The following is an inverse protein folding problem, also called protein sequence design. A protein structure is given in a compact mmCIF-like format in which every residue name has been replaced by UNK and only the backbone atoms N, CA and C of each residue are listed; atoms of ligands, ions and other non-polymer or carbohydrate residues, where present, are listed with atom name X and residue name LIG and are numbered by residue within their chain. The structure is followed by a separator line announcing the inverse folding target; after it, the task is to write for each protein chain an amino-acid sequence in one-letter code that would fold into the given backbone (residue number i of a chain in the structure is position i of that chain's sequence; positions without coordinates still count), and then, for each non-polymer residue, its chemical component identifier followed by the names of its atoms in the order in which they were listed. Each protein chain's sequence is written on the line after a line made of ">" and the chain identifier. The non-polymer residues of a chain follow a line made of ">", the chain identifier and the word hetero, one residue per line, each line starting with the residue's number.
data_IF_406188112701
#
_entry.id   IF_406188112701
#
_cell.length_a   1.000
_cell.length_b   1.000
_cell.length_c   1.000
_cell.angle_alpha   90.00
_cell.angle_beta   90.00
_cell.angle_gamma   90.00
#
_symmetry.space_group_name_H-M   'P 1'
#
loop_
_entity.id
_entity.type
_entity.pdbx_description
1 polymer ?
#
# COMPACT_ATOMS: atom_id res chain seq x y z
N UNK A 1 -15.92 44.84 12.50
CA UNK A 1 -15.22 44.20 11.45
C UNK A 1 -13.80 43.55 12.70
N UNK A 2 -13.25 45.11 12.85
CA UNK A 2 -12.43 44.65 14.37
C UNK A 2 -12.02 43.89 15.24
N UNK A 3 -13.27 43.89 16.03
CA UNK A 3 -13.80 43.11 16.73
C UNK A 3 -13.52 41.92 16.41
N UNK A 4 -14.34 41.13 15.44
CA UNK A 4 -14.04 40.20 14.83
C UNK A 4 -12.82 39.28 14.65
N UNK A 5 -11.86 40.13 14.27
CA UNK A 5 -10.34 39.98 14.25
C UNK A 5 -10.01 39.50 15.31
N UNK A 6 -10.06 40.42 16.45
CA UNK A 6 -9.46 40.11 17.91
C UNK A 6 -10.17 39.03 18.56
N UNK A 7 -11.33 38.44 18.31
CA UNK A 7 -11.91 37.52 19.18
C UNK A 7 -11.36 36.07 17.97
N UNK A 8 -10.49 36.08 16.69
CA UNK A 8 -10.02 35.15 16.32
C UNK A 8 -8.79 34.48 16.81
N UNK A 9 -7.97 36.39 16.95
CA UNK A 9 -6.52 36.20 17.53
C UNK A 9 -6.32 35.20 18.96
N UNK A 10 -7.44 35.91 19.44
CA UNK A 10 -7.62 35.56 20.85
C UNK A 10 -7.92 33.97 21.16
N UNK A 11 -8.47 33.34 20.42
CA UNK A 11 -9.23 31.87 20.40
C UNK A 11 -7.87 31.17 19.34
N UNK A 12 -7.04 31.90 18.37
CA UNK A 12 -5.73 30.94 18.37
C UNK A 12 -4.63 30.86 19.07
N UNK A 13 -4.48 32.10 20.41
CA UNK A 13 -3.43 31.71 21.06
C UNK A 13 -3.64 30.77 21.87
N UNK A 14 -5.20 29.90 22.00
CA UNK A 14 -5.40 28.94 23.25
C UNK A 14 -4.64 27.59 22.09
N UNK A 15 -4.89 27.67 20.77
CA UNK A 15 -4.44 26.94 20.29
C UNK A 15 -3.06 25.82 19.33
N UNK A 16 -1.66 27.15 20.05
CA UNK A 16 -0.75 26.35 19.55
C UNK A 16 -0.24 25.12 20.58
N UNK A 17 -1.14 24.16 21.16
CA UNK A 17 -0.61 23.05 21.41
C UNK A 17 -1.32 21.92 21.02
N UNK A 18 -2.37 21.85 19.43
CA UNK A 18 -2.99 20.92 18.98
C UNK A 18 -2.14 20.86 18.18
N UNK A 19 -1.25 20.39 17.81
CA UNK A 19 -0.44 19.79 16.11
C UNK A 19 -1.08 17.89 16.78
N UNK A 20 -1.19 17.42 17.77
CA UNK A 20 -1.85 16.17 17.91
C UNK A 20 -3.04 16.51 17.37
N UNK A 21 -4.55 17.26 17.08
CA UNK A 21 -5.72 17.34 16.62
C UNK A 21 -5.79 16.53 15.12
N UNK A 22 -4.77 17.25 14.44
CA UNK A 22 -4.84 17.11 12.74
C UNK A 22 -4.59 15.65 12.50
N UNK A 23 -3.94 14.73 13.65
CA UNK A 23 -3.97 13.86 12.85
C UNK A 23 -4.39 12.26 13.58
N UNK A 24 -5.31 12.59 14.41
CA UNK A 24 -6.61 11.74 15.09
C UNK A 24 -7.13 10.53 13.87
N UNK A 25 -7.23 11.08 12.72
CA UNK A 25 -7.93 10.16 12.03
C UNK A 25 -6.85 9.38 10.93
N UNK A 26 -5.74 9.18 10.74
CA UNK A 26 -4.82 8.98 9.81
C UNK A 26 -4.22 7.84 10.71
N UNK A 27 -4.76 5.98 10.37
CA UNK A 27 -4.20 4.91 10.87
C UNK A 27 -2.60 4.61 10.06
N UNK A 28 -2.34 5.12 9.33
CA UNK A 28 -0.82 4.80 8.27
C UNK A 28 0.01 5.82 8.73
N UNK A 29 1.17 5.02 9.65
CA UNK A 29 2.30 5.88 10.36
C UNK A 29 3.15 7.11 9.25
N UNK A 30 3.34 6.14 8.13
CA UNK A 30 3.81 7.36 7.10
C UNK A 30 2.72 8.47 6.57
N UNK A 31 1.99 8.37 6.63
CA UNK A 31 0.89 9.24 6.01
C UNK A 31 0.93 10.30 7.45
N UNK A 32 1.13 9.84 8.30
CA UNK A 32 1.19 10.72 9.97
C UNK A 32 2.27 11.90 9.49
N UNK A 33 3.38 10.82 9.22
CA UNK A 33 4.72 11.18 8.96
C UNK A 33 4.93 12.55 8.08
N UNK A 34 4.50 11.93 6.80
CA UNK A 34 4.07 12.73 5.53
C UNK A 34 3.63 14.47 6.12
N UNK A 35 2.41 14.29 6.28
CA UNK A 35 2.11 15.41 7.26
C UNK A 35 2.17 16.15 8.15
N UNK A 36 3.28 15.28 9.05
CA UNK A 36 3.84 16.15 10.10
C UNK A 36 5.19 17.02 9.40
N UNK A 37 5.80 16.65 8.31
CA UNK A 37 6.86 16.87 7.85
C UNK A 37 6.32 18.29 7.29
N UNK A 38 5.45 17.92 6.52
CA UNK A 38 5.50 18.95 5.26
C UNK A 38 4.42 19.82 6.60
N UNK A 39 3.58 20.03 7.69
CA UNK A 39 3.17 20.97 8.58
C UNK A 39 4.66 21.66 9.05
N UNK A 40 5.85 21.13 9.71
CA UNK A 40 6.83 21.70 9.84
C UNK A 40 7.52 22.21 9.02
N UNK A 41 7.80 21.91 7.81
CA UNK A 41 8.33 23.04 7.12
C UNK A 41 7.09 24.64 6.84
N UNK A 42 6.11 23.86 6.55
CA UNK A 42 5.40 25.63 6.49
C UNK A 42 4.84 25.87 7.79
N UNK A 43 5.57 26.15 8.73
CA UNK A 43 5.55 27.16 9.63
C UNK A 43 6.55 27.93 9.32
N UNK A 44 7.81 27.53 9.24
CA UNK A 44 8.59 28.51 9.10
C UNK A 44 8.64 29.48 7.72
N UNK A 45 7.47 29.76 6.91
CA UNK A 45 6.89 30.88 5.84
C UNK A 45 5.72 31.33 6.09
N UNK A 46 5.85 33.02 6.25
CA UNK A 46 4.73 33.17 6.50
C UNK A 46 3.74 33.69 5.52
N UNK A 47 2.91 32.08 5.14
CA UNK A 47 2.06 31.54 4.36
C UNK A 47 0.61 32.11 4.35
N UNK A 48 -0.20 32.37 4.03
CA UNK A 48 -1.72 33.48 4.47
C UNK A 48 -2.53 32.30 4.60
N UNK A 49 -3.68 32.28 5.75
CA UNK A 49 -4.30 31.07 6.41
C UNK A 49 -5.17 30.22 5.23
N UNK A 50 -5.27 30.97 3.73
CA UNK A 50 -5.92 30.44 2.72
C UNK A 50 -5.26 29.24 2.32
N UNK A 51 -4.16 29.25 2.16
CA UNK A 51 -2.90 28.51 1.46
C UNK A 51 -2.70 27.23 2.42
N UNK A 52 -2.95 26.99 3.87
CA UNK A 52 -2.60 26.30 4.49
C UNK A 52 -4.21 25.13 4.22
N UNK A 53 -5.18 25.53 4.58
CA UNK A 53 -6.37 25.22 4.22
C UNK A 53 -6.86 24.68 2.78
N UNK A 54 -5.99 25.07 1.99
CA UNK A 54 -6.25 24.68 0.39
C UNK A 54 -5.49 23.28 -0.30
N UNK A 55 -4.18 23.24 0.36
CA UNK A 55 -3.06 22.11 0.25
C UNK A 55 -3.58 21.33 1.03
N UNK A 56 -3.70 21.25 2.06
CA UNK A 56 -4.62 20.07 3.18
C UNK A 56 -5.73 19.27 2.22
N UNK A 57 -7.02 20.49 1.85
CA UNK A 57 -7.84 20.16 1.02
C UNK A 57 -7.55 19.02 -0.27
N UNK A 58 -6.34 19.24 -1.20
CA UNK A 58 -5.88 18.59 -2.00
C UNK A 58 -5.37 17.51 -1.71
N UNK A 59 -4.48 16.95 -0.47
CA UNK A 59 -3.49 15.80 0.03
C UNK A 59 -4.84 14.97 0.49
N UNK A 60 -5.86 15.61 1.49
CA UNK A 60 -6.91 14.42 1.77
C UNK A 60 -7.49 14.14 0.15
N UNK A 61 -8.18 14.68 -0.66
CA UNK A 61 -8.58 14.46 -2.16
C UNK A 61 -7.78 13.05 -2.82
N UNK A 62 -6.45 13.37 -2.62
CA UNK A 62 -5.66 12.22 -3.58
C UNK A 62 -5.92 11.07 -2.94
N UNK A 63 -6.35 10.89 -1.57
CA UNK A 63 -6.76 9.74 -0.54
C UNK A 63 -8.23 9.29 -1.34
N UNK A 64 -8.42 8.66 -2.18
CA UNK A 64 -9.71 7.57 -2.41
C UNK A 64 -9.25 6.74 -1.70
N UNK A 65 -9.62 6.51 -0.29
CA UNK A 65 -9.93 4.98 0.40
C UNK A 65 -10.09 3.53 -1.29
N UNK A 66 -9.26 3.29 -1.00
CA UNK A 66 -9.11 2.15 -1.41
C UNK A 66 -9.15 1.03 -0.22
N UNK A 67 -10.63 1.37 0.23
CA UNK A 67 -10.82 0.15 1.24
C UNK A 67 -10.84 -1.16 0.34
N UNK A 68 -10.29 -1.67 -0.43
CA UNK A 68 -10.17 -3.08 -0.69
C UNK A 68 -8.86 -3.77 -0.42
N UNK A 69 -8.57 -4.83 0.68
CA UNK A 69 -7.55 -5.78 1.35
C UNK A 69 -6.52 -4.75 2.17
N UNK A 70 -7.17 -4.50 3.47
CA UNK A 70 -6.71 -4.46 4.71
C UNK A 70 -5.88 -5.62 5.42
N UNK A 71 -4.59 -6.53 4.98
CA UNK A 71 -4.08 -7.18 5.24
C UNK A 71 -3.35 -6.76 6.56
N UNK A 72 -3.54 -6.28 7.51
CA UNK A 72 -2.95 -5.71 8.76
C UNK A 72 -2.85 -6.55 9.94
N UNK A 73 -1.65 -7.48 10.00
CA UNK A 73 -1.23 -7.88 11.23
C UNK A 73 -0.65 -6.65 12.36
N UNK A 74 -1.40 -6.29 12.49
CA UNK A 74 -0.67 -5.61 13.98
C UNK A 74 -0.66 -5.70 15.16
N UNK A 75 0.21 -5.49 16.25
CA UNK A 75 -0.08 -5.96 17.74
C UNK A 75 -1.32 -5.07 18.20
N UNK A 76 -2.56 -4.89 17.88
CA UNK A 76 -3.27 -4.48 19.15
C UNK A 76 -3.39 -4.90 20.08
N UNK A 77 -2.92 -3.75 21.08
CA UNK A 77 -3.94 -4.54 23.13
C UNK A 77 -5.37 -4.51 22.52
N UNK A 78 -6.20 -5.66 22.16
CA UNK A 78 -7.11 -5.45 21.72
C UNK A 78 -8.34 -5.30 23.40
N UNK A 79 -8.99 -3.90 23.50
CA UNK A 79 -10.02 -4.35 24.33
C UNK A 79 -10.93 -4.95 24.06
N UNK A 80 -11.41 -6.55 24.59
CA UNK A 80 -11.93 -7.49 24.22
C UNK A 80 -13.91 -7.10 23.82
N UNK A 81 -13.63 -6.70 23.18
CA UNK A 81 -15.50 -6.75 23.02
C UNK A 81 -15.38 -8.45 22.25
N UNK A 82 -16.53 -8.66 23.74
CA UNK A 82 -16.93 -9.97 23.44
C UNK A 82 -18.00 -9.92 22.24
N UNK A 83 -17.76 -10.49 20.77
CA UNK A 83 -18.55 -10.78 20.16
C UNK A 83 -19.14 -12.05 20.80
N UNK A 84 -19.98 -11.80 21.02
CA UNK A 84 -21.77 -13.06 21.17
C UNK A 84 -21.22 -14.24 20.06
N UNK A 85 -20.78 -15.31 20.95
CA UNK A 85 -20.72 -16.66 20.24
C UNK A 85 -21.48 -17.08 19.29
N UNK A 86 -21.89 -17.01 17.95
CA UNK A 86 -22.81 -17.27 17.18
C UNK A 86 -22.85 -19.07 17.33
N UNK A 87 -24.31 -19.74 17.60
CA UNK A 87 -24.22 -20.90 17.95
C UNK A 87 -23.55 -22.01 16.49
N UNK A 88 -22.98 -22.89 16.76
CA UNK A 88 -22.28 -23.08 16.01
C UNK A 88 -23.07 -23.80 14.45
N UNK A 89 -22.26 -22.77 13.64
CA UNK A 89 -22.40 -23.26 12.00
C UNK A 89 -21.61 -24.08 11.60
N UNK A 90 -21.91 -24.99 11.24
CA UNK A 90 -21.13 -26.42 9.97
C UNK A 90 -20.21 -25.97 9.70
N UNK A 91 -19.11 -26.08 9.71
CA UNK A 91 -17.96 -25.63 9.73
C UNK A 91 -18.14 -25.59 8.28
N UNK A 92 -18.02 -24.80 7.30
CA UNK A 92 -18.19 -24.86 5.90
C UNK A 92 -16.75 -25.75 5.28
N UNK A 93 -16.95 -26.33 4.46
CA UNK A 93 -15.73 -27.04 3.86
C UNK A 93 -14.70 -26.34 3.70
N UNK A 94 -13.53 -26.59 3.78
CA UNK A 94 -12.17 -25.45 3.69
C UNK A 94 -11.92 -25.38 1.99
N UNK A 95 -11.82 -23.86 1.86
CA UNK A 95 -11.57 -23.81 0.43
C UNK A 95 -10.88 -24.36 -0.38
N UNK A 96 -10.82 -24.92 -1.25
CA UNK A 96 -9.35 -25.35 -2.02
C UNK A 96 -9.04 -24.50 -3.17
N UNK A 97 -9.80 -24.11 -3.89
CA UNK A 97 -9.49 -23.26 -4.81
C UNK A 97 -10.27 -21.99 -5.17
N UNK A 98 -9.45 -20.57 -6.00
CA UNK A 98 -9.70 -19.52 -5.71
C UNK A 98 -9.67 -19.02 -7.36
N UNK A 99 -10.91 -18.72 -8.21
CA UNK A 99 -11.06 -17.65 -8.88
C UNK A 99 -10.68 -16.76 -8.83
N UNK A 100 -9.68 -15.96 -9.70
CA UNK A 100 -9.73 -14.39 -9.19
C UNK A 100 -10.20 -13.95 -11.05
N UNK A 101 -11.00 -12.76 -10.98
CA UNK A 101 -11.04 -12.40 -11.88
C UNK A 101 -10.13 -10.82 -11.72
N UNK A 102 -9.38 -11.20 -12.73
CA UNK A 102 -8.40 -9.95 -13.07
C UNK A 102 -7.02 -10.10 -13.09
N UNK A 103 -6.23 -10.35 -14.00
CA UNK A 103 -4.75 -10.19 -13.65
C UNK A 103 -3.99 -9.03 -14.36
N UNK A 104 -4.43 -8.20 -13.09
CA UNK A 104 -3.82 -6.73 -12.83
C UNK A 104 -3.04 -6.97 -11.86
N UNK A 105 -2.15 -6.26 -11.65
CA UNK A 105 -1.04 -6.00 -10.26
C UNK A 105 -2.02 -6.40 -9.00
N UNK A 106 -3.57 -6.24 -8.51
CA UNK A 106 -3.63 -6.72 -7.51
C UNK A 106 -4.11 -8.35 -7.78
N UNK A 107 -4.89 -8.67 -9.00
CA UNK A 107 -4.82 -9.92 -8.87
C UNK A 107 -3.79 -11.20 -8.59
N UNK A 108 -2.90 -10.78 -9.20
CA UNK A 108 -1.30 -11.63 -9.66
C UNK A 108 -0.95 -11.44 -8.07
N UNK A 109 -0.60 -10.27 -6.93
CA UNK A 109 -0.39 -10.24 -6.22
C UNK A 109 -1.03 -11.04 -4.80
N UNK A 110 -2.65 -10.78 -5.50
CA UNK A 110 -3.25 -11.96 -4.03
C UNK A 110 -3.40 -13.36 -4.73
N UNK A 111 -3.40 -13.22 -5.83
CA UNK A 111 -2.68 -15.01 -6.78
C UNK A 111 -1.25 -15.55 -5.97
N UNK A 112 -0.35 -14.84 -5.27
CA UNK A 112 0.77 -14.70 -4.99
C UNK A 112 0.69 -14.82 -3.70
N UNK A 113 0.12 -14.06 -2.63
CA UNK A 113 -0.54 -14.34 -1.33
C UNK A 113 -1.24 -15.60 -0.82
N UNK A 114 -1.75 -15.99 -1.72
CA UNK A 114 -2.58 -17.42 -1.91
C UNK A 114 -2.00 -18.50 -1.70
N UNK A 115 -1.06 -18.33 -2.70
CA UNK A 115 -0.07 -19.76 -2.91
C UNK A 115 1.12 -19.50 -1.88
N UNK A 116 1.79 -18.98 -1.76
CA UNK A 116 3.11 -18.41 -0.87
C UNK A 116 2.77 -17.45 0.73
N UNK A 117 1.87 -17.49 0.81
CA UNK A 117 1.54 -16.56 2.19
C UNK A 117 1.23 -17.54 3.36
N UNK A 118 1.48 -18.55 4.25
CA UNK A 118 1.28 -19.10 5.23
C UNK A 118 0.32 -18.41 6.48
N UNK A 119 0.52 -16.92 5.94
CA UNK A 119 -0.51 -16.11 7.33
C UNK A 119 -2.20 -16.84 6.30
N UNK A 120 -2.08 -16.16 5.30
CA UNK A 120 -3.71 -16.55 3.83
C UNK A 120 -4.12 -18.06 4.17
N UNK A 121 -3.36 -18.81 3.97
CA UNK A 121 -3.10 -20.22 4.04
C UNK A 121 -3.47 -20.80 5.72
N UNK A 122 -3.70 -20.05 6.64
CA UNK A 122 -3.23 -20.83 8.17
C UNK A 122 -4.57 -21.29 8.39
N UNK A 123 -5.67 -20.84 8.05
CA UNK A 123 -6.67 -21.33 8.42
C UNK A 123 -7.37 -22.68 7.84
N UNK A 124 -6.97 -22.57 6.56
CA UNK A 124 -7.15 -23.83 5.83
C UNK A 124 -5.86 -25.18 5.71
N UNK A 125 -4.39 -24.55 6.30
CA UNK A 125 -3.92 -25.47 6.83
C UNK A 125 -3.95 -25.90 8.00
N UNK A 126 -4.08 -25.45 8.79
CA UNK A 126 -4.81 -25.72 10.14
C UNK A 126 -6.16 -26.93 10.00
N UNK A 127 -7.12 -26.80 9.55
CA UNK A 127 -8.62 -27.56 9.25
C UNK A 127 -7.70 -28.85 8.73
N UNK A 128 -6.79 -29.04 7.53
CA UNK A 128 -6.36 -30.26 7.34
C UNK A 128 -5.26 -30.88 7.92
N UNK A 129 -5.04 -30.27 8.49
CA UNK A 129 -4.16 -31.35 9.99
C UNK A 129 -4.70 -31.65 10.74
N UNK A 130 -6.36 -31.35 11.11
CA UNK A 130 -6.91 -32.52 11.69
C UNK A 130 -7.48 -33.35 11.00
N UNK A 131 -7.37 -33.44 9.97
CA UNK A 131 -8.53 -35.03 8.82
C UNK A 131 -7.20 -35.77 8.68
N UNK A 132 -5.68 -35.06 8.08
CA UNK A 132 -5.02 -35.97 7.84
C UNK A 132 -4.26 -36.74 8.84
N UNK A 133 -4.84 -37.23 10.39
CA UNK A 133 -4.43 -37.81 11.53
C UNK A 133 -5.02 -39.28 10.49
N UNK A 134 -5.51 -39.63 9.55
CA UNK A 134 -6.27 -40.90 8.99
C UNK A 134 -4.80 -41.25 7.75
N UNK A 135 -4.20 -40.57 7.04
CA UNK A 135 -2.90 -41.24 6.37
C UNK A 135 -3.15 -40.94 4.96
N UNK A 136 -3.56 -40.14 4.49
CA UNK A 136 -3.62 -40.45 2.42
C UNK A 136 -2.71 -39.04 2.42
N UNK A 137 -1.69 -39.32 2.19
CA UNK A 137 -0.73 -37.54 1.35
C UNK A 137 -1.78 -37.18 0.24
N UNK A 138 -2.73 -36.25 -0.03
CA UNK A 138 -2.94 -36.00 -1.66
C UNK A 138 -1.44 -34.63 -2.16
N UNK A 139 -0.98 -35.27 -3.16
CA UNK A 139 -0.21 -34.66 -3.78
C UNK A 139 -0.84 -32.56 -4.19
N UNK A 140 -0.73 -32.31 -3.47
CA UNK A 140 -0.98 -30.80 -3.83
C UNK A 140 -0.13 -29.91 -4.80
N UNK A 141 -0.14 -28.96 -5.49
CA UNK A 141 0.41 -28.37 -6.44
C UNK A 141 0.90 -27.21 -5.84
N UNK A 142 0.34 -26.74 -4.86
CA UNK A 142 0.65 -25.25 -4.34
C UNK A 142 0.91 -25.95 -2.84
N UNK A 143 2.13 -24.52 -2.44
CA UNK A 143 3.08 -25.07 -0.63
C UNK A 143 1.93 -25.08 0.40
N UNK A 144 0.55 -24.51 0.22
CA UNK A 144 -0.46 -24.65 1.35
C UNK A 144 -1.43 -24.95 1.10
N UNK A 145 -1.68 -25.85 -0.39
CA UNK A 145 -2.84 -26.56 -0.52
C UNK A 145 -3.86 -25.99 -1.14
N UNK A 146 -4.07 -24.08 -1.03
CA UNK A 146 -4.96 -23.48 -2.05
C UNK A 146 -4.55 -22.97 -3.83
N UNK A 147 -5.07 -23.47 -4.15
CA UNK A 147 -4.96 -23.54 -5.75
C UNK A 147 -6.01 -22.06 -6.41
N UNK A 148 -4.89 -20.90 -6.80
CA UNK A 148 -5.24 -19.80 -7.37
C UNK A 148 -5.77 -20.05 -9.04
N UNK A 149 -6.42 -19.43 -9.50
CA UNK A 149 -6.62 -19.30 -11.27
C UNK A 149 -7.36 -17.84 -11.47
N UNK A 150 -6.29 -17.39 -12.28
CA UNK A 150 -6.29 -15.79 -12.77
C UNK A 150 -7.35 -16.06 -14.00
N UNK A 151 -8.15 -15.37 -14.09
CA UNK A 151 -9.20 -15.09 -14.97
C UNK A 151 -8.71 -13.17 -15.97
N UNK A 152 -8.40 -13.31 -16.69
CA UNK A 152 -8.23 -12.00 -17.86
C UNK A 152 -8.89 -11.76 -19.15
N UNK A 153 -9.40 -10.68 -19.10
CA UNK A 153 -10.24 -10.68 -20.70
C UNK A 153 -9.29 -10.18 -21.47
N UNK A 154 -8.32 -9.57 -21.02
CA UNK A 154 -7.21 -8.97 -22.31
C UNK A 154 -6.38 -10.56 -23.11
N UNK A 155 -6.00 -10.43 -24.07
CA UNK A 155 -5.35 -11.98 -24.69
C UNK A 155 -3.41 -11.36 -23.85
N UNK A 156 -3.10 -10.35 -23.66
CA UNK A 156 -2.08 -10.40 -23.32
C UNK A 156 -1.84 -9.29 -22.07
N UNK A 157 -0.70 -9.11 -21.33
CA UNK A 157 -0.36 -8.25 -20.49
C UNK A 157 0.29 -7.28 -21.16
N UNK A 158 0.07 -6.21 -21.46
CA UNK A 158 0.56 -4.80 -21.68
C UNK A 158 1.75 -4.13 -21.03
N UNK A 159 3.33 -4.89 -21.60
CA UNK A 159 4.01 -4.12 -20.83
C UNK A 159 4.71 -2.96 -21.29
N UNK A 160 4.43 -2.28 -21.89
CA UNK A 160 4.74 -0.44 -22.58
C UNK A 160 3.38 -0.05 -22.63
N UNK A 161 2.55 -0.20 -21.73
CA UNK A 161 1.36 0.86 -21.17
C UNK A 161 1.77 1.12 -19.72
N UNK A 162 1.92 1.86 -19.47
CA UNK A 162 2.29 1.42 -18.15
C UNK A 162 2.54 2.97 -16.93
N UNK A 163 2.24 3.95 -16.29
CA UNK A 163 1.95 4.78 -15.04
C UNK A 163 3.34 4.17 -14.41
N UNK A 164 4.26 5.08 -13.67
CA UNK A 164 5.24 4.64 -12.63
C UNK A 164 4.71 4.56 -11.23
N UNK A 165 4.79 3.62 -10.87
CA UNK A 165 4.26 3.24 -9.61
C UNK A 165 4.91 3.29 -8.39
N UNK A 166 5.06 3.84 -7.44
CA UNK A 166 5.96 3.93 -6.31
C UNK A 166 5.71 2.52 -5.41
N UNK A 167 6.04 1.79 -4.67
CA UNK A 167 6.74 0.75 -4.05
C UNK A 167 6.99 0.54 -2.54
N UNK A 168 6.52 1.43 -1.94
CA UNK A 168 7.38 1.55 -0.27
C UNK A 168 6.74 0.35 0.12
N UNK A 169 5.57 0.52 1.06
CA UNK A 169 5.01 -0.81 1.92
C UNK A 169 4.55 -1.44 0.71
N UNK A 170 4.99 -2.02 -0.06
CA UNK A 170 4.22 -3.02 -1.19
C UNK A 170 5.48 -3.74 -0.97
N UNK A 171 7.04 -3.22 -0.73
CA UNK A 171 8.50 -4.07 -1.09
C UNK A 171 8.32 -4.74 0.15
N UNK A 172 8.16 -4.20 1.47
CA UNK A 172 8.03 -4.86 2.48
C UNK A 172 7.26 -5.82 3.03
N UNK A 173 5.92 -5.94 2.36
CA UNK A 173 4.89 -7.00 2.35
C UNK A 173 5.44 -8.07 1.52
N UNK A 174 5.85 -7.43 0.07
CA UNK A 174 6.33 -8.62 -1.03
C UNK A 174 7.75 -9.48 0.03
N UNK A 175 8.42 -9.21 0.74
CA UNK A 175 9.32 -9.47 1.48
C UNK A 175 8.60 -10.69 2.41
N UNK A 176 7.80 -10.74 3.37
CA UNK A 176 7.36 -11.53 4.10
C UNK A 176 6.38 -12.11 3.11
N UNK A 177 5.89 -11.92 2.43
CA UNK A 177 4.83 -13.19 0.90
C UNK A 177 6.12 -14.26 0.28
N UNK A 178 6.88 -13.27 -0.35
CA UNK A 178 8.05 -13.76 -0.76
C UNK A 178 9.17 -13.29 -1.47
N UNK A 179 10.31 -13.97 -0.64
CA UNK A 179 11.72 -13.10 -0.50
C UNK A 179 12.10 -12.98 -1.92
N UNK A 180 11.98 -14.13 -2.78
CA UNK A 180 12.64 -14.18 -4.23
C UNK A 180 11.87 -13.58 -4.92
N UNK A 181 10.39 -13.05 -4.84
CA UNK A 181 9.58 -12.61 -5.56
C UNK A 181 10.16 -11.48 -5.43
N UNK A 182 10.06 -10.61 -3.69
CA UNK A 182 10.54 -9.16 -3.96
C UNK A 182 12.24 -8.85 -4.08
N UNK A 183 12.77 -9.85 -4.26
CA UNK A 183 14.23 -9.43 -5.16
C UNK A 183 14.06 -9.21 -6.70
N UNK A 184 13.49 -10.08 -7.21
CA UNK A 184 13.17 -9.80 -8.57
C UNK A 184 12.54 -8.52 -9.25
N UNK A 185 11.41 -8.12 -7.74
CA UNK A 185 11.00 -7.12 -8.06
C UNK A 185 11.98 -5.53 -8.39
N UNK A 186 12.59 -5.95 -6.65
CA UNK A 186 14.08 -4.99 -6.66
C UNK A 186 14.63 -4.66 -7.30
N UNK A 187 15.35 -5.55 -8.45
CA UNK A 187 16.23 -5.76 -9.46
C UNK A 187 15.38 -4.83 -10.94
N UNK A 188 14.16 -5.20 -10.96
CA UNK A 188 13.40 -4.75 -12.19
C UNK A 188 13.19 -2.85 -11.87
N UNK A 189 13.13 -2.57 -10.32
CA UNK A 189 12.73 -1.69 -10.05
C UNK A 189 13.87 -0.11 -9.71
N UNK A 190 13.83 0.64 -9.98
CA UNK A 190 15.06 2.13 -9.43
C UNK A 190 14.57 2.46 -8.11
N UNK A 191 15.70 2.35 -7.54
CA UNK A 191 15.79 2.58 -5.69
C UNK A 191 15.45 4.12 -6.03
N UNK A 192 14.38 4.77 -5.07
CA UNK A 192 13.48 6.30 -4.70
C UNK A 192 13.87 6.79 -3.80
N UNK A 193 15.53 7.54 -3.53
CA UNK A 193 16.08 8.19 -2.54
C UNK A 193 15.64 9.40 -2.38
N UNK A 194 15.41 10.18 -3.47
CA UNK A 194 14.81 11.72 -3.36
C UNK A 194 13.14 11.46 -4.24
N UNK A 195 12.49 12.53 -3.95
CA UNK A 195 11.27 13.42 -4.84
C UNK A 195 11.79 14.96 -4.66
N UNK A 196 11.96 15.49 -6.16
CA UNK A 196 12.19 17.03 -6.41
C UNK A 196 11.44 16.89 -7.24
N UNK A 197 9.97 18.23 -6.49
CA UNK A 197 8.88 18.97 -7.83
C UNK A 197 9.22 20.01 -7.53
N UNK A 198 9.30 21.19 -8.99
CA UNK A 198 8.78 22.41 -9.32
C UNK A 198 7.67 22.44 -9.00
N UNK A 199 7.03 23.30 -8.20
CA UNK A 199 5.67 23.82 -8.31
C UNK A 199 5.44 24.66 -8.86
N UNK A 200 4.46 25.65 -9.81
CA UNK A 200 4.74 26.61 -10.15
C UNK A 200 3.41 27.60 -8.69
N UNK A 201 3.83 28.42 -8.32
CA UNK A 201 3.18 29.03 -7.42
C UNK A 201 1.28 29.16 -7.69
N UNK A 202 0.72 28.74 -6.54
CA UNK A 202 -0.72 28.49 -7.29
C UNK A 202 -1.34 29.85 -7.03
N UNK A 203 -0.61 30.97 -6.57
CA UNK A 203 -0.97 31.85 -6.44
C UNK A 203 0.07 33.21 -6.74
N UNK A 204 -0.10 34.33 -6.85
CA UNK A 204 1.24 35.42 -6.97
C UNK A 204 1.57 34.93 -7.89
N UNK A 205 1.68 35.54 -9.40
CA UNK A 205 2.34 35.64 -10.67
C UNK A 205 2.90 36.64 -11.27
N UNK A 206 3.59 37.26 -10.40
CA UNK A 206 3.67 38.95 -10.93
C UNK A 206 5.38 38.63 -11.16
N UNK A 207 6.04 37.43 -10.71
CA UNK A 207 7.54 37.40 -11.19
C UNK A 207 7.88 36.66 -12.43
N UNK A 208 7.33 36.85 -13.91
CA UNK A 208 7.67 36.42 -14.67
C UNK A 208 8.73 36.29 -15.18
N UNK A 209 9.83 36.59 -14.33
CA UNK A 209 11.13 36.23 -14.45
C UNK A 209 11.51 35.09 -13.76
N UNK A 210 10.50 34.16 -12.86
CA UNK A 210 11.00 33.18 -12.16
C UNK A 210 9.65 32.28 -12.03
N UNK A 211 9.16 31.40 -12.90
CA UNK A 211 7.46 31.00 -12.60
C UNK A 211 7.54 29.39 -11.66
N UNK A 212 9.10 29.33 -11.64
CA UNK A 212 8.79 27.75 -10.31
C UNK A 212 10.17 28.17 -9.34
N UNK A 213 9.82 29.54 -8.16
CA UNK A 213 11.00 29.54 -7.15
C UNK A 213 10.68 28.78 -6.38
N UNK A 214 10.05 27.48 -5.96
CA UNK A 214 9.42 26.87 -4.92
C UNK A 214 9.64 25.52 -5.56
N UNK A 215 11.29 24.73 -5.00
CA UNK A 215 11.78 23.57 -5.60
C UNK A 215 11.09 22.49 -4.28
N UNK A 216 9.97 21.74 -4.18
CA UNK A 216 9.72 20.65 -3.12
C UNK A 216 10.85 19.49 -3.27
N UNK A 217 12.10 19.68 -2.44
CA UNK A 217 12.73 18.29 -1.84
C UNK A 217 12.62 17.62 -1.04
N UNK A 218 11.85 16.53 -1.39
CA UNK A 218 12.21 15.14 -0.25
C UNK A 218 12.83 14.36 -0.05
N UNK A 219 14.25 14.49 0.86
CA UNK A 219 15.04 12.99 0.51
C UNK A 219 13.83 11.87 1.55
N UNK A 220 13.59 11.11 0.57
CA UNK A 220 12.56 10.50 1.42
C UNK A 220 13.50 9.26 2.18
N UNK A 221 14.71 8.75 2.23
CA UNK A 221 15.49 7.75 2.31
C UNK A 221 15.85 8.61 4.03
N UNK A 222 16.25 9.65 3.79
CA UNK A 222 16.01 10.26 5.39
C UNK A 222 14.98 10.26 6.06
N UNK A 223 14.01 10.57 5.42
CA UNK A 223 12.65 10.94 6.20
C UNK A 223 12.09 9.28 6.62
N UNK A 224 12.39 8.29 5.70
CA UNK A 224 12.46 6.43 6.24
C UNK A 224 13.27 6.58 7.68
N UNK A 225 14.56 6.82 7.52
CA UNK A 225 15.53 7.32 8.43
C UNK A 225 15.40 7.64 9.87
N UNK A 226 14.35 9.01 9.65
CA UNK A 226 14.14 9.70 10.99
C UNK A 226 12.58 9.43 11.26
N UNK A 227 12.10 9.00 10.73
CA UNK A 227 10.74 8.00 11.01
C UNK A 227 10.65 7.40 12.19
N UNK A 228 9.23 6.82 12.96
CA UNK A 228 8.67 6.47 14.14
C UNK A 228 9.90 4.85 14.00
N UNK A 229 10.44 4.11 15.15
CA UNK A 229 10.83 2.86 14.65
C UNK A 229 9.71 2.21 14.14
N UNK A 230 8.73 1.38 14.13
CA UNK A 230 7.67 0.73 13.58
C UNK A 230 7.91 1.44 12.20
N UNK A 231 8.33 2.01 11.55
CA UNK A 231 8.41 3.09 9.99
C UNK A 231 9.38 2.45 9.96
N UNK A 232 10.80 2.48 10.38
CA UNK A 232 12.02 2.11 10.58
C UNK A 232 12.14 0.80 9.62
N UNK A 233 11.58 0.13 10.98
CA UNK A 233 11.71 -1.53 11.38
C UNK A 233 10.77 -2.13 10.06
N UNK A 234 10.10 -1.66 9.48
CA UNK A 234 8.75 -1.95 8.23
C UNK A 234 9.30 -1.58 6.90
N UNK A 235 9.89 -0.25 6.97
CA UNK A 235 10.72 -0.22 5.50
C UNK A 235 12.30 -0.15 5.10
N UNK A 236 13.17 -0.45 6.69
CA UNK A 236 14.22 -0.92 6.49
C UNK A 236 14.91 -2.23 6.64
N UNK A 237 15.01 -2.80 5.77
CA UNK A 237 15.18 -4.36 5.85
C UNK A 237 16.92 -4.53 5.06
N UNK A 238 17.46 -5.02 6.01
CA UNK A 238 19.30 -5.64 5.79
C UNK A 238 20.20 -4.29 6.25
N UNK A 239 19.24 -2.87 5.86
CA UNK A 239 19.70 -1.74 6.50
C UNK A 239 19.77 -1.12 4.81
N UNK A 240 19.00 -1.48 3.82
CA UNK A 240 18.20 -1.09 2.80
C UNK A 240 16.99 -0.73 2.85
N UNK A 241 16.79 0.60 2.74
CA UNK A 241 15.18 1.18 2.64
C UNK A 241 14.48 1.17 1.64
N UNK A 242 13.48 0.12 1.62
CA UNK A 242 12.48 0.04 0.71
C UNK A 242 11.58 0.93 -0.17
N UNK A 243 12.00 1.75 -0.94
CA UNK A 243 11.50 2.43 -1.37
C UNK A 243 11.83 2.88 -2.54
N UNK A 244 10.75 2.14 -3.65
CA UNK A 244 10.98 1.91 -5.16
C UNK A 244 9.89 2.23 -6.19
N UNK A 245 10.68 3.01 -6.95
CA UNK A 245 9.66 3.00 -8.40
C UNK A 245 10.38 2.06 -9.17
N UNK A 246 8.90 1.72 -10.04
CA UNK A 246 8.33 0.49 -11.24
C UNK A 246 7.62 1.20 -11.86
N UNK A 247 8.24 0.82 -13.24
CA UNK A 247 6.92 0.94 -14.05
C UNK A 247 5.82 -0.22 -14.16
N UNK A 248 4.54 -0.08 -14.44
CA UNK A 248 3.11 -0.88 -14.06
C UNK A 248 3.78 -2.65 -14.94
N UNK A 249 4.05 -2.18 -15.76
CA UNK A 249 4.16 -3.50 -16.94
C UNK A 249 5.11 -4.07 -16.57
N UNK A 250 6.81 -3.83 -16.03
CA UNK A 250 7.47 -4.16 -15.61
C UNK A 250 7.35 -5.24 -13.72
N UNK A 251 6.59 -4.45 -13.46
CA UNK A 251 6.29 -5.48 -12.32
C UNK A 251 5.27 -5.88 -12.56
N UNK A 252 4.41 -5.83 -13.69
CA UNK A 252 3.44 -7.10 -13.84
C UNK A 252 4.49 -8.25 -14.39
N UNK A 253 5.15 -8.32 -15.36
CA UNK A 253 6.11 -9.05 -15.82
C UNK A 253 6.85 -9.64 -14.99
N UNK A 254 6.94 -8.84 -13.33
CA UNK A 254 7.78 -9.66 -11.90
C UNK A 254 6.93 -10.45 -11.87
N UNK A 255 5.71 -10.09 -11.02
CA UNK A 255 4.52 -10.90 -10.59
C UNK A 255 4.24 -12.28 -11.28
N UNK A 256 4.09 -11.91 -12.78
CA UNK A 256 3.68 -13.13 -13.85
C UNK A 256 4.48 -14.64 -13.83
N UNK A 257 5.92 -13.94 -13.76
CA UNK A 257 7.02 -15.18 -13.96
C UNK A 257 7.32 -15.99 -13.31
N UNK A 258 6.95 -15.35 -11.87
CA UNK A 258 6.69 -15.79 -10.35
C UNK A 258 5.35 -16.83 -10.25
N UNK A 259 4.42 -16.48 -10.48
CA UNK A 259 3.07 -17.19 -10.82
C UNK A 259 3.73 -18.15 -11.38
N UNK A 260 3.65 -18.22 -12.33
CA UNK A 260 3.67 -19.17 -13.59
C UNK A 260 4.48 -19.86 -14.48
N UNK A 261 5.39 -20.23 -13.62
CA UNK A 261 6.72 -20.99 -13.92
C UNK A 261 6.36 -22.55 -14.34
N UNK A 262 4.98 -22.83 -13.79
CA UNK A 262 4.49 -23.90 -13.45
C UNK A 262 3.20 -24.70 -13.73
N UNK A 263 2.14 -23.80 -14.37
CA UNK A 263 1.01 -23.98 -15.27
C UNK A 263 0.84 -22.89 -16.23
N UNK A 264 1.09 -23.96 -17.48
CA UNK A 264 0.79 -23.67 -19.01
C UNK A 264 -0.27 -22.72 -19.08
N UNK A 265 -0.50 -21.56 -19.68
CA UNK A 265 -0.99 -20.42 -19.92
C UNK A 265 -2.04 -21.53 -21.04
N UNK A 266 -2.99 -22.20 -20.38
CA UNK A 266 -4.22 -22.26 -21.43
C UNK A 266 -5.34 -21.27 -21.39
N UNK A 267 -4.90 -20.28 -22.51
CA UNK A 267 -5.29 -19.42 -22.79
C UNK A 267 -6.53 -19.76 -23.01
N UNK A 268 -8.16 -19.35 -23.19
CA UNK A 268 -9.49 -19.78 -23.53
C UNK A 268 -9.23 -19.36 -24.97
N UNK A 269 -9.28 -20.05 -25.84
CA UNK A 269 -9.95 -20.18 -26.96
C UNK A 269 -10.62 -20.94 -26.98
N UNK A 270 -11.90 -20.84 -25.95
CA UNK A 270 -13.13 -21.50 -25.84
C UNK A 270 -14.27 -20.45 -27.33
N UNK A 271 -14.13 -20.93 -28.27
CA UNK A 271 -15.21 -20.80 -28.93
C UNK A 271 -16.63 -20.42 -28.05
N UNK A 272 -16.96 -19.66 -27.68
CA UNK A 272 -18.10 -19.32 -27.09
C UNK A 272 -18.62 -19.30 -28.14
N UNK A 273 -19.45 -19.96 -28.86
CA UNK A 273 -20.03 -20.52 -29.89
C UNK A 273 -21.69 -20.09 -29.58
N UNK A 274 -21.75 -18.93 -30.11
CA UNK A 274 -23.28 -17.47 -29.60
C UNK A 274 -23.88 -17.87 -30.97
#
# INVERSE_FOLDING_TARGET
>A
HLAWKERLQEKYKNKNNNNDIITTGIHNPFQKMMIKSFYSKCTNHKHSFVQKTTLLTLLVLTTIPLEVISLASSPSTASSTKLISNPQKDASPPIKRVAIIGAGIAGLSLAHALENSEECASSYTNALRTKNQDGEEEESSSRYGIEATLFDSRKSLDYKSGSGIQLNGGMAILQKINPALQRKVANAALPLKAVRSRTKPWFNNDDSNNPFQTLLELNIEEAIKNADDDVKNGLIVNGETMAYAIMRGALQVSLCVCAWEKKVMEIFEHDIGV
#
